data_IF_788161220758
#
_entry.id   IF_788161220758
#
_cell.length_a   1.000
_cell.length_b   1.000
_cell.length_c   1.000
_cell.angle_alpha   90.00
_cell.angle_beta   90.00
_cell.angle_gamma   90.00
#
_symmetry.space_group_name_H-M   'P 1'
#
loop_
_entity.id
_entity.type
_entity.pdbx_description
1 polymer ?
#
# COMPACT_ATOMS: atom_id res chain seq x y z
N UNK A 1 -20.53 7.20 -1.01
CA UNK A 1 -20.84 5.90 -1.11
C UNK A 1 -19.94 5.28 -0.38
N UNK A 2 -20.23 4.29 0.17
CA UNK A 2 -19.45 3.36 1.03
C UNK A 2 -19.14 1.65 0.41
N UNK A 3 -17.73 1.08 0.26
CA UNK A 3 -17.68 0.15 -0.15
C UNK A 3 -17.26 -0.63 0.64
N UNK A 4 -17.53 -2.07 0.75
CA UNK A 4 -16.40 -2.66 1.98
C UNK A 4 -15.60 -3.61 0.44
N UNK A 5 -14.28 -3.84 0.88
CA UNK A 5 -13.49 -4.69 -0.32
C UNK A 5 -12.45 -5.71 0.66
N UNK A 6 -11.98 -6.46 0.16
CA UNK A 6 -11.19 -7.60 1.30
C UNK A 6 -10.55 -8.17 0.42
N UNK A 7 -8.87 -8.59 1.00
CA UNK A 7 -8.34 -9.16 0.29
C UNK A 7 -8.58 -10.80 -0.36
N UNK A 8 -8.15 -11.39 -1.23
CA UNK A 8 -8.51 -12.41 -1.45
C UNK A 8 -7.24 -13.31 -1.71
N UNK A 9 -7.20 -14.65 -0.48
CA UNK A 9 -6.18 -15.40 -0.94
C UNK A 9 -6.14 -16.19 -1.84
N UNK A 10 -4.69 -16.29 -2.60
CA UNK A 10 -4.38 -17.45 -3.85
C UNK A 10 -4.55 -18.96 -2.80
N UNK A 11 -5.29 -19.66 -4.04
CA UNK A 11 -5.30 -20.89 -3.98
C UNK A 11 -6.80 -21.13 -3.02
N UNK A 12 -7.48 -20.86 -2.70
CA UNK A 12 -8.41 -20.17 -2.37
C UNK A 12 -9.76 -20.72 -2.65
N UNK A 13 -10.55 -22.10 -2.90
CA UNK A 13 -11.76 -21.74 -3.80
C UNK A 13 -13.13 -21.14 -2.64
N UNK A 14 -13.82 -20.28 -3.66
CA UNK A 14 -14.99 -19.80 -3.06
C UNK A 14 -16.13 -20.23 -4.26
N UNK A 15 -17.13 -20.82 -3.22
CA UNK A 15 -18.25 -21.56 -3.51
C UNK A 15 -18.99 -20.50 -4.25
N UNK A 16 -20.47 -21.01 -4.82
CA UNK A 16 -21.27 -20.14 -5.65
C UNK A 16 -20.52 -18.81 -6.37
N UNK A 17 -21.13 -17.64 -6.32
CA UNK A 17 -20.56 -16.51 -6.99
C UNK A 17 -19.59 -16.02 -6.82
N UNK A 18 -18.73 -16.16 -5.70
CA UNK A 18 -17.21 -16.23 -5.92
C UNK A 18 -17.75 -14.72 -4.69
N UNK A 19 -16.50 -14.33 -4.58
CA UNK A 19 -16.41 -13.10 -3.87
C UNK A 19 -17.22 -11.80 -4.81
N UNK A 20 -17.33 -11.33 -4.00
CA UNK A 20 -18.48 -10.02 -4.26
C UNK A 20 -18.11 -8.75 -4.47
N UNK A 21 -17.21 -8.50 -3.62
CA UNK A 21 -16.71 -6.93 -3.53
C UNK A 21 -15.67 -6.84 -3.93
N UNK A 22 -14.92 -5.48 -4.26
CA UNK A 22 -13.76 -5.63 -5.29
C UNK A 22 -12.47 -5.95 -4.38
N UNK A 23 -11.61 -6.34 -4.77
CA UNK A 23 -10.60 -7.13 -3.84
C UNK A 23 -9.69 -5.70 -3.28
N UNK A 24 -9.03 -6.01 -2.10
CA UNK A 24 -7.75 -4.46 -1.62
C UNK A 24 -7.02 -4.23 -2.93
N UNK A 25 -6.81 -5.18 -3.91
CA UNK A 25 -5.36 -4.62 -4.95
C UNK A 25 -6.34 -4.04 -5.82
N UNK A 26 -7.92 -4.31 -6.57
CA UNK A 26 -8.10 -3.47 -7.63
C UNK A 26 -9.12 -2.04 -7.03
N UNK A 27 -9.14 -2.23 -5.71
CA UNK A 27 -9.24 -1.12 -5.12
C UNK A 27 -8.27 0.20 -4.91
N UNK A 28 -7.20 -0.40 -4.75
CA UNK A 28 -5.69 0.58 -4.63
C UNK A 28 -5.64 0.88 -6.10
N UNK A 29 -5.54 -0.01 -6.79
CA UNK A 29 -5.27 0.30 -8.43
C UNK A 29 -6.22 1.27 -9.04
N UNK A 30 -7.47 1.37 -8.55
CA UNK A 30 -8.17 2.09 -9.05
C UNK A 30 -8.49 3.66 -8.07
N UNK A 31 -7.64 3.53 -6.68
CA UNK A 31 -7.53 4.63 -6.55
C UNK A 31 -6.12 5.42 -7.11
N UNK A 32 -5.15 4.34 -7.26
CA UNK A 32 -3.85 5.15 -8.22
C UNK A 32 -4.33 5.47 -9.42
N UNK A 33 -5.36 4.76 -10.42
CA UNK A 33 -5.76 5.41 -11.57
C UNK A 33 -6.84 6.52 -11.60
N UNK A 34 -7.27 6.77 -10.58
CA UNK A 34 -8.29 8.05 -10.06
C UNK A 34 -7.59 9.20 -10.06
N UNK A 35 -6.41 9.14 -9.41
CA UNK A 35 -5.73 10.36 -8.84
C UNK A 35 -5.26 11.13 -9.39
N UNK A 36 -5.40 12.67 -9.24
CA UNK A 36 -5.56 13.65 -10.45
C UNK A 36 -4.46 14.81 -9.65
N UNK A 37 -4.25 14.90 -8.52
CA UNK A 37 -3.54 15.77 -7.79
C UNK A 37 -3.00 15.49 -6.43
N UNK A 38 -3.20 14.44 -5.77
CA UNK A 38 -2.57 14.18 -4.89
C UNK A 38 -2.94 12.88 -3.83
N UNK A 39 -2.02 12.08 -3.65
CA UNK A 39 -2.12 10.74 -2.87
C UNK A 39 -1.40 10.54 -1.39
N UNK A 40 -2.15 10.79 -0.87
CA UNK A 40 -1.69 10.34 0.82
C UNK A 40 -1.68 9.16 1.19
N UNK A 41 -0.61 8.80 1.77
CA UNK A 41 -0.69 7.34 2.66
C UNK A 41 0.23 7.26 3.71
N UNK A 42 -0.70 6.25 4.85
CA UNK A 42 -0.24 6.47 6.27
C UNK A 42 -0.64 4.75 6.22
N UNK A 43 1.13 4.37 6.50
CA UNK A 43 1.12 3.03 6.30
C UNK A 43 2.04 2.51 7.81
N UNK A 44 2.02 1.06 8.33
CA UNK A 44 2.73 0.81 9.42
C UNK A 44 4.14 0.43 8.78
N UNK A 45 3.74 -0.38 7.87
CA UNK A 45 5.53 -1.20 7.25
C UNK A 45 5.37 -1.01 5.27
N UNK A 46 6.27 -1.08 4.57
CA UNK A 46 6.41 -1.59 3.62
C UNK A 46 7.21 -2.69 3.03
N UNK A 47 5.96 -3.52 2.46
CA UNK A 47 7.21 -4.51 1.50
C UNK A 47 6.49 -4.59 0.59
N UNK A 48 6.15 -3.69 -0.51
CA UNK A 48 5.45 -4.00 -1.93
C UNK A 48 5.96 -5.05 -2.79
N UNK A 49 6.94 -5.21 -2.48
CA UNK A 49 8.06 -6.15 -3.64
C UNK A 49 8.30 -7.03 -2.47
N UNK A 50 8.71 -8.33 -3.48
CA UNK A 50 9.34 -9.64 -2.89
C UNK A 50 10.84 -9.61 -2.70
N UNK A 51 11.10 -8.30 -2.67
CA UNK A 51 13.10 -8.20 -2.63
C UNK A 51 13.28 -8.80 -0.92
N UNK A 52 12.65 -8.65 -0.35
CA UNK A 52 12.41 -9.03 1.28
C UNK A 52 12.29 -10.29 1.55
N UNK A 53 12.08 -11.33 0.62
CA UNK A 53 11.97 -12.93 0.50
C UNK A 53 13.28 -13.63 0.60
N UNK A 54 13.70 -12.64 -0.50
CA UNK A 54 15.13 -13.05 -1.23
C UNK A 54 14.65 -14.51 -2.12
N UNK A 55 13.34 -14.60 -2.56
CA UNK A 55 13.13 -15.67 -4.05
C UNK A 55 12.13 -14.74 -4.87
N UNK A 56 11.83 -15.63 -5.67
CA UNK A 56 10.62 -15.92 -6.79
C UNK A 56 9.69 -16.19 -6.32
N UNK A 57 8.77 -15.29 -5.54
CA UNK A 57 7.09 -15.64 -5.56
C UNK A 57 6.22 -14.33 -6.57
N UNK A 58 5.69 -15.67 -7.35
CA UNK A 58 4.66 -15.02 -8.36
C UNK A 58 3.19 -14.43 -7.64
N UNK A 59 2.81 -14.57 -6.62
CA UNK A 59 1.92 -13.89 -5.58
C UNK A 59 1.95 -12.90 -5.17
N UNK A 60 3.34 -12.13 -5.40
CA UNK A 60 3.92 -10.69 -5.42
C UNK A 60 3.49 -10.06 -6.00
N UNK A 61 2.78 -10.30 -7.86
CA UNK A 61 2.80 -9.67 -8.65
C UNK A 61 2.09 -8.36 -8.79
N UNK A 62 0.78 -8.49 -7.71
CA UNK A 62 0.01 -7.67 -7.45
C UNK A 62 0.69 -6.63 -6.67
N UNK A 63 1.62 -6.93 -5.84
CA UNK A 63 2.32 -5.46 -4.56
C UNK A 63 3.31 -5.14 -5.28
N UNK A 64 3.78 -5.57 -6.29
CA UNK A 64 5.33 -4.86 -7.29
C UNK A 64 4.17 -4.16 -8.44
N UNK A 65 3.46 -4.89 -8.89
CA UNK A 65 2.38 -3.89 -9.67
C UNK A 65 1.60 -2.76 -9.10
N UNK A 66 1.32 -2.49 -8.11
CA UNK A 66 1.03 -1.27 -7.12
C UNK A 66 2.08 -0.51 -6.89
N UNK A 67 3.47 -0.99 -6.84
CA UNK A 67 4.49 -0.39 -6.38
C UNK A 67 4.70 0.40 -7.75
N UNK A 68 4.70 -0.09 -8.89
CA UNK A 68 5.39 0.31 -9.84
C UNK A 68 4.37 1.34 -10.44
N UNK A 69 3.06 1.26 -10.11
CA UNK A 69 2.41 2.67 -10.61
C UNK A 69 2.06 3.67 -9.91
N UNK A 70 2.67 3.95 -8.17
CA UNK A 70 2.91 4.23 -7.44
C UNK A 70 4.49 5.18 -7.82
N UNK A 71 5.43 4.32 -8.16
CA UNK A 71 6.39 5.08 -9.06
C UNK A 71 6.09 5.98 -9.99
N UNK A 72 5.02 5.82 -10.85
CA UNK A 72 4.93 6.92 -11.89
C UNK A 72 3.99 8.51 -11.44
N UNK A 73 3.61 7.71 -10.63
CA UNK A 73 2.62 9.15 -9.98
C UNK A 73 3.06 10.63 -10.21
N UNK A 74 4.38 10.50 -8.85
CA UNK A 74 5.01 11.55 -8.84
C UNK A 74 5.69 12.73 -10.27
N UNK A 75 5.82 11.57 -11.53
CA UNK A 75 6.35 11.92 -12.88
C UNK A 75 5.15 12.47 -13.86
N UNK A 76 3.96 12.53 -13.24
CA UNK A 76 3.04 12.77 -14.41
C UNK A 76 2.55 14.11 -13.02
N UNK A 77 2.96 14.40 -11.72
CA UNK A 77 2.95 15.99 -11.63
C UNK A 77 1.66 15.59 -10.56
N UNK A 78 1.97 14.57 -10.03
CA UNK A 78 0.61 14.28 -9.15
C UNK A 78 1.93 13.96 -7.23
N UNK A 79 1.35 14.90 -6.63
CA UNK A 79 2.04 14.89 -5.03
C UNK A 79 1.78 13.72 -4.27
N UNK A 80 2.62 12.81 -3.95
CA UNK A 80 2.41 11.29 -3.75
C UNK A 80 3.29 11.77 -2.20
N UNK A 81 2.39 11.75 -0.90
CA UNK A 81 3.02 11.85 0.28
C UNK A 81 2.89 11.02 1.23
N UNK A 82 3.47 10.26 1.63
CA UNK A 82 4.12 8.50 2.53
C UNK A 82 4.51 9.26 4.39
N UNK A 83 3.40 9.06 5.00
CA UNK A 83 3.36 8.98 6.64
C UNK A 83 3.73 7.14 6.87
N UNK A 84 5.15 6.89 7.71
CA UNK A 84 5.48 5.26 7.91
C UNK A 84 6.01 5.73 9.32
N UNK A 85 5.83 4.50 9.76
CA UNK A 85 6.05 3.50 11.51
C UNK A 85 7.74 4.37 11.10
N UNK A 86 8.68 4.75 12.14
CA UNK A 86 10.01 4.54 11.78
C UNK A 86 10.10 3.07 11.74
N UNK A 87 11.14 2.95 10.47
CA UNK A 87 11.67 1.85 9.99
C UNK A 87 12.39 0.94 10.79
N UNK A 88 12.34 -0.23 10.90
CA UNK A 88 13.38 -1.49 11.71
C UNK A 88 13.87 -2.24 11.04
N UNK A 89 14.98 -2.93 11.50
CA UNK A 89 15.80 -4.25 10.52
C UNK A 89 14.69 -5.25 10.15
N UNK A 90 13.56 -5.22 10.66
CA UNK A 90 12.16 -6.18 9.76
C UNK A 90 11.55 -5.40 8.92
N UNK A 91 11.97 -3.76 8.72
CA UNK A 91 11.06 -3.38 7.95
C UNK A 91 11.79 -3.05 6.92
N UNK A 92 12.50 -3.39 5.56
CA UNK A 92 13.01 -2.90 4.43
C UNK A 92 12.51 -2.00 4.10
N UNK A 93 14.14 -0.79 3.76
CA UNK A 93 14.01 0.38 3.24
C UNK A 93 13.69 0.66 1.52
N UNK A 94 13.92 -0.49 0.90
CA UNK A 94 14.11 -0.46 -0.62
C UNK A 94 12.84 0.19 -0.68
N UNK A 95 11.47 -0.46 -0.87
CA UNK A 95 10.71 0.34 -1.27
C UNK A 95 9.87 2.10 -1.45
N UNK A 96 10.76 2.30 0.52
CA UNK A 96 10.04 3.37 0.56
C UNK A 96 11.71 4.66 0.23
N UNK A 97 12.68 4.10 -0.22
CA UNK A 97 13.52 4.77 -0.97
C UNK A 97 13.22 5.08 -2.10
N UNK A 98 12.79 3.56 -3.35
CA UNK A 98 12.20 4.22 -4.80
C UNK A 98 11.19 5.04 -4.43
N UNK A 99 10.27 5.32 -3.87
CA UNK A 99 9.23 5.85 -3.58
C UNK A 99 10.25 7.52 -3.74
N UNK A 100 10.67 7.60 -2.19
CA UNK A 100 11.46 8.87 -2.47
C UNK A 100 12.59 9.11 -3.87
N UNK A 101 13.18 7.97 -4.20
CA UNK A 101 13.67 8.67 -5.86
C UNK A 101 12.84 8.82 -7.01
N UNK A 102 11.63 8.39 -6.56
CA UNK A 102 10.62 8.69 -7.88
C UNK A 102 9.69 9.89 -7.71
N UNK A 103 10.00 11.20 -6.42
CA UNK A 103 9.71 12.40 -6.10
C UNK A 103 8.46 11.88 -4.78
N UNK A 104 7.70 11.29 -4.35
CA UNK A 104 7.35 11.16 -3.60
C UNK A 104 8.04 11.09 -2.45
N UNK A 105 7.04 12.65 -1.30
CA UNK A 105 7.78 12.75 0.04
C UNK A 105 7.14 11.88 0.98
N UNK A 106 8.40 11.31 1.49
CA UNK A 106 8.41 9.81 2.54
C UNK A 106 8.79 10.30 3.81
N UNK A 107 7.78 10.62 5.08
CA UNK A 107 8.24 10.47 6.68
C UNK A 107 8.00 9.88 7.29
N UNK A 108 9.02 9.32 8.21
CA UNK A 108 9.08 8.66 9.05
C UNK A 108 8.26 9.33 10.23
N UNK A 109 7.33 8.89 11.32
CA UNK A 109 6.92 9.40 12.11
C UNK A 109 7.12 8.95 13.58
N UNK A 110 8.00 9.49 13.99
CA UNK A 110 8.31 9.60 15.49
C UNK A 110 7.51 8.92 16.85
N UNK A 111 6.54 8.04 16.64
CA UNK A 111 5.71 7.44 17.51
C UNK A 111 5.71 6.88 18.33
N UNK A 112 7.81 6.39 18.90
CA UNK A 112 8.20 6.49 19.77
C UNK A 112 7.97 7.42 21.22
N UNK A 113 8.12 8.87 20.62
CA UNK A 113 8.65 10.10 20.98
C UNK A 113 7.28 10.56 21.02
N UNK A 114 5.95 10.44 20.51
CA UNK A 114 5.01 11.33 20.54
C UNK A 114 4.18 10.61 21.30
N UNK A 115 4.28 9.23 21.41
CA UNK A 115 2.99 8.45 22.24
C UNK A 115 3.36 6.94 23.14
N UNK A 116 5.05 6.70 22.98
CA UNK A 116 5.49 5.81 23.20
C UNK A 116 5.02 4.69 22.37
N UNK A 117 4.22 4.60 21.39
CA UNK A 117 3.51 3.87 20.38
C UNK A 117 4.63 3.43 19.39
N UNK A 118 3.15 3.45 18.39
CA UNK A 118 4.06 2.95 16.61
C UNK A 118 2.54 3.62 16.21
N UNK A 119 3.38 3.58 14.54
CA UNK A 119 2.05 4.68 13.60
C UNK A 119 1.23 2.82 13.25
N UNK A 120 0.54 2.66 13.53
CA UNK A 120 -0.11 1.05 13.03
C UNK A 120 -1.58 1.50 12.06
N UNK A 121 -0.82 2.59 10.91
CA UNK A 121 -2.07 2.76 10.54
C UNK A 121 -2.26 2.04 9.14
N UNK A 122 -3.33 1.93 8.07
CA UNK A 122 -3.16 1.67 6.96
C UNK A 122 -4.48 2.57 6.00
N UNK A 123 -3.95 3.44 5.45
CA UNK A 123 -4.75 4.40 5.21
C UNK A 123 -4.62 4.96 3.65
N UNK A 124 -5.04 5.36 3.00
CA UNK A 124 -5.09 6.20 1.64
C UNK A 124 -5.78 7.48 1.57
N UNK A 125 -5.75 8.53 1.15
CA UNK A 125 -6.72 9.42 0.89
C UNK A 125 -6.44 9.98 -0.62
N UNK A 126 -7.07 10.15 -1.69
CA UNK A 126 -6.67 10.74 -3.26
C UNK A 126 -7.27 11.84 -3.08
N UNK A 127 -6.86 12.46 -3.86
CA UNK A 127 -7.46 14.02 -4.14
C UNK A 127 -8.13 14.54 -2.61
N UNK A 128 -8.00 14.53 -1.94
CA UNK A 128 -9.22 14.67 -0.09
C UNK A 128 -10.67 14.07 -1.00
N UNK A 129 -10.79 13.34 -1.60
CA UNK A 129 -12.14 13.07 -2.20
C UNK A 129 -12.68 11.42 -1.74
N UNK A 130 -11.86 10.95 -1.95
CA UNK A 130 -11.65 9.70 -1.96
C UNK A 130 -10.66 8.80 -0.76
N UNK A 131 -11.21 7.64 -0.09
CA UNK A 131 -10.55 7.55 1.05
C UNK A 131 -10.72 5.48 1.52
N UNK A 132 -9.57 5.32 1.49
CA UNK A 132 -9.13 3.94 1.65
C UNK A 132 -8.85 3.56 3.25
N UNK A 133 -9.40 3.07 4.08
CA UNK A 133 -9.16 2.44 5.57
C UNK A 133 -9.23 0.97 5.84
N UNK A 134 -8.32 0.05 6.03
CA UNK A 134 -8.33 -1.09 6.03
C UNK A 134 -8.03 -1.60 7.14
N UNK A 135 -6.97 -3.18 7.34
CA UNK A 135 -6.48 -3.82 8.12
C UNK A 135 -5.09 -3.95 6.81
N UNK A 136 -5.53 -4.09 5.78
CA UNK A 136 -4.22 -4.45 4.93
C UNK A 136 -3.16 -3.26 4.67
N UNK A 137 -1.52 -3.91 5.20
CA UNK A 137 -0.64 -3.50 5.20
C UNK A 137 -0.28 -3.20 3.76
N UNK A 138 0.57 -2.34 3.47
CA UNK A 138 1.45 -1.93 2.18
C UNK A 138 2.58 -3.26 2.13
N UNK A 139 1.84 -4.22 2.17
CA UNK A 139 2.72 -5.74 2.13
C UNK A 139 2.32 -6.58 0.87
N UNK A 140 2.98 -7.07 0.03
CA UNK A 140 1.72 -7.83 -1.03
C UNK A 140 1.47 -8.78 -0.73
N UNK A 141 2.10 -9.41 0.57
CA UNK A 141 0.84 -10.63 1.28
C UNK A 141 0.04 -10.61 1.57
N UNK A 142 -0.76 -8.93 2.14
CA UNK A 142 -1.89 -8.27 2.57
C UNK A 142 -2.97 -8.56 1.45
N UNK A 143 -2.75 -8.80 0.01
CA UNK A 143 -2.95 -8.28 -1.23
C UNK A 143 -3.71 -10.39 -1.23
N UNK A 144 -2.99 -11.11 -1.56
CA UNK A 144 -2.70 -12.23 -1.96
C UNK A 144 -2.46 -13.55 -0.74
N UNK A 145 -2.05 -13.17 0.37
CA UNK A 145 -1.61 -14.41 1.29
C UNK A 145 -2.75 -14.58 2.92
N UNK A 146 -3.61 -13.46 2.58
CA UNK A 146 -4.59 -13.47 4.06
C UNK A 146 -6.08 -13.42 3.66
#
# INVERSE_FOLDING_TARGET
RIVLVESIPEGMTYGGNGPTNPSTFDTWMSLIGSTEHSLDIAAFYWTMTNEDTHTQEPSAAQGEQIMEELLKLPQSGISVRVAVNIPSSKSPLHDLQALEQSGAAVRAVDMPRLTGGVLHTKLWIADGTHLYIGSANMDWRSLTQV
#
